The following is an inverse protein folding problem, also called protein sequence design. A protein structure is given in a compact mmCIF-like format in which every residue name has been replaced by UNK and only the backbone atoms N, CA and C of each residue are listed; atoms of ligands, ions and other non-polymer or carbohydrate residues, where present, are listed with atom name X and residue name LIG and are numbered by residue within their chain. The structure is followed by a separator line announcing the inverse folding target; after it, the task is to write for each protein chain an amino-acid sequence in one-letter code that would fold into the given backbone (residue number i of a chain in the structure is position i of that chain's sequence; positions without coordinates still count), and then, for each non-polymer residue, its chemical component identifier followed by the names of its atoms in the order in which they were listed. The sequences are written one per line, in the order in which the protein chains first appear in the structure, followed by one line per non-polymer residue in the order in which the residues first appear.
data_IF_436657710950
#
_entry.id   IF_436657710950
#
_cell.length_a   1.000
_cell.length_b   1.000
_cell.length_c   1.000
_cell.angle_alpha   90.00
_cell.angle_beta   90.00
_cell.angle_gamma   90.00
#
_symmetry.space_group_name_H-M   'P 1'
#
loop_
_entity.id
_entity.type
_entity.pdbx_description
1 polymer ?
#
# COMPACT_ATOMS: atom_id res chain seq x y z
N UNK A 1 -29.69 67.15 14.17
CA UNK A 1 -29.67 65.89 15.31
C UNK A 1 -28.76 64.64 14.83
N UNK A 2 -28.07 64.73 15.70
CA UNK A 2 -26.73 63.72 15.55
C UNK A 2 -27.26 62.09 15.42
N UNK A 3 -26.89 60.76 15.61
CA UNK A 3 -25.33 60.60 14.47
C UNK A 3 -25.34 59.37 14.37
N UNK A 4 -24.19 58.63 13.67
CA UNK A 4 -23.69 57.24 13.55
C UNK A 4 -24.04 56.52 12.40
N UNK A 5 -23.33 55.75 11.64
CA UNK A 5 -21.95 54.78 11.68
C UNK A 5 -22.24 53.69 11.65
N UNK A 6 -22.28 52.90 11.01
CA UNK A 6 -21.94 51.26 10.87
C UNK A 6 -21.86 50.90 9.49
N UNK A 7 -20.62 50.82 9.27
CA UNK A 7 -19.46 49.97 8.92
C UNK A 7 -19.65 48.43 8.75
N UNK A 8 -20.16 47.39 7.70
CA UNK A 8 -19.96 46.49 8.62
C UNK A 8 -19.78 45.42 7.05
N UNK A 9 -18.38 46.15 6.57
CA UNK A 9 -17.25 45.32 6.02
C UNK A 9 -17.04 43.91 6.77
N UNK A 10 -17.58 43.33 6.00
CA UNK A 10 -17.24 41.41 6.04
C UNK A 10 -17.51 40.90 5.24
N UNK A 11 -16.98 40.86 4.26
CA UNK A 11 -17.31 39.84 2.72
C UNK A 11 -15.76 38.91 3.24
N UNK A 12 -16.58 37.72 4.72
CA UNK A 12 -15.91 36.74 4.54
C UNK A 12 -16.09 35.53 3.10
N UNK A 13 -14.75 35.81 2.14
CA UNK A 13 -14.10 35.39 1.47
C UNK A 13 -13.52 33.72 2.16
N UNK A 14 -14.31 33.25 2.27
CA UNK A 14 -13.87 31.57 2.62
C UNK A 14 -12.97 31.25 1.47
N UNK A 15 -11.63 31.44 1.41
CA UNK A 15 -10.60 30.78 1.09
C UNK A 15 -10.60 28.90 1.26
N UNK A 16 -11.60 28.45 0.66
CA UNK A 16 -11.20 27.31 0.32
C UNK A 16 -9.75 27.05 -0.42
N UNK A 17 -9.12 26.99 0.83
CA UNK A 17 -7.49 26.15 0.59
C UNK A 17 -7.90 24.65 0.34
N UNK A 18 -8.33 24.73 -1.53
CA UNK A 18 -8.06 23.14 -1.57
C UNK A 18 -6.39 22.83 -1.40
N UNK A 19 -6.49 21.75 -0.76
CA UNK A 19 -5.55 21.19 -0.02
C UNK A 19 -5.21 20.59 -0.91
N UNK A 20 -4.04 20.54 -1.97
CA UNK A 20 -4.09 20.03 -3.13
C UNK A 20 -3.38 18.27 -2.19
N UNK A 21 -3.70 17.51 -2.73
CA UNK A 21 -3.26 16.10 -2.40
C UNK A 21 -2.27 15.72 -3.07
N UNK A 22 -1.22 16.43 -2.72
CA UNK A 22 0.30 15.89 -3.25
C UNK A 22 0.25 14.18 -2.98
N UNK A 23 0.12 13.49 -3.78
CA UNK A 23 -0.17 12.32 -4.16
C UNK A 23 1.62 11.80 -3.83
N UNK A 24 1.68 11.71 -2.86
CA UNK A 24 2.70 11.73 -1.97
C UNK A 24 3.53 10.47 -2.12
N UNK A 25 3.19 8.72 -2.09
CA UNK A 25 3.41 7.61 -2.39
C UNK A 25 2.26 7.14 -3.18
N UNK A 26 2.81 6.28 -4.38
CA UNK A 26 2.12 5.74 -5.46
C UNK A 26 2.86 4.22 -5.17
N UNK A 27 1.31 3.63 -5.86
CA UNK A 27 1.58 2.10 -6.03
C UNK A 27 2.02 1.94 -7.30
N UNK A 28 2.89 1.01 -7.85
CA UNK A 28 3.36 0.78 -9.19
C UNK A 28 2.79 -0.17 -9.66
N UNK A 29 2.79 -1.90 -9.15
CA UNK A 29 2.54 -2.85 -9.55
C UNK A 29 2.34 -3.65 -7.98
N UNK A 30 1.51 -4.96 -8.25
CA UNK A 30 1.57 -5.55 -7.51
C UNK A 30 0.37 -6.63 -7.61
N UNK A 31 0.61 -7.71 -6.51
CA UNK A 31 -1.03 -8.64 -6.71
C UNK A 31 -0.73 -9.39 -5.55
N UNK A 32 -1.68 -10.36 -5.05
CA UNK A 32 -2.17 -11.00 -4.16
C UNK A 32 -2.02 -12.50 -4.74
N UNK A 33 -1.23 -13.35 -3.71
CA UNK A 33 -0.49 -14.45 -4.09
C UNK A 33 -2.04 -15.66 -3.68
N UNK A 34 -2.47 -16.35 -5.41
CA UNK A 34 -3.84 -17.25 -5.09
C UNK A 34 -3.12 -18.68 -4.51
N UNK A 35 -3.72 -19.12 -3.07
CA UNK A 35 -3.35 -20.36 -2.70
C UNK A 35 -4.80 -21.25 -2.79
N UNK A 36 -4.31 -22.67 -2.79
CA UNK A 36 -5.31 -23.65 -2.56
C UNK A 36 -6.50 -23.48 -1.40
N UNK A 37 -7.23 -23.71 -1.59
CA UNK A 37 -8.26 -23.11 -0.89
C UNK A 37 -8.44 -23.83 0.59
N UNK A 38 -7.70 -24.46 1.23
CA UNK A 38 -7.12 -25.40 2.02
C UNK A 38 -6.11 -24.84 3.20
N UNK A 39 -5.24 -23.92 2.58
CA UNK A 39 -4.41 -22.84 3.21
C UNK A 39 -5.19 -21.46 3.80
N UNK A 40 -4.88 -20.92 4.85
CA UNK A 40 -5.50 -19.97 5.55
C UNK A 40 -4.66 -18.63 5.37
N UNK A 41 -3.77 -18.78 4.86
CA UNK A 41 -3.10 -17.74 4.62
C UNK A 41 -2.08 -17.46 3.56
N UNK A 42 -1.52 -16.03 3.02
CA UNK A 42 -1.50 -15.56 1.58
C UNK A 42 -0.13 -14.40 2.11
N UNK A 43 0.21 -14.41 0.97
CA UNK A 43 1.07 -12.84 1.10
C UNK A 43 0.98 -12.26 -0.13
N UNK A 44 0.77 -10.65 0.02
CA UNK A 44 0.99 -9.34 -1.14
C UNK A 44 2.08 -9.22 -1.10
N UNK A 45 2.27 -9.08 -2.44
CA UNK A 45 3.29 -8.19 -2.89
C UNK A 45 2.99 -7.16 -3.59
N UNK A 46 3.90 -5.93 -3.52
CA UNK A 46 3.42 -4.97 -4.45
C UNK A 46 4.65 -3.78 -4.48
N UNK A 47 4.85 -2.55 -5.19
CA UNK A 47 5.81 -1.81 -5.17
C UNK A 47 5.31 -0.14 -4.83
N UNK A 48 6.15 0.25 -3.79
CA UNK A 48 5.40 1.71 -3.44
C UNK A 48 6.62 2.57 -4.19
N UNK A 49 6.42 3.67 -4.63
CA UNK A 49 7.59 4.55 -5.04
C UNK A 49 6.79 5.88 -3.98
N UNK A 50 7.82 6.60 -3.17
CA UNK A 50 8.02 7.85 -2.41
C UNK A 50 8.14 9.07 -4.02
N UNK A 51 7.60 9.67 -4.09
CA UNK A 51 7.13 11.07 -4.85
C UNK A 51 7.56 12.16 -3.80
N UNK A 52 7.82 12.25 -2.73
CA UNK A 52 8.17 13.06 -1.91
C UNK A 52 9.39 13.81 -1.42
N UNK A 53 9.44 14.55 -0.81
CA UNK A 53 10.81 15.36 -0.50
C UNK A 53 11.71 14.87 1.30
N UNK A 54 10.37 13.50 1.98
CA UNK A 54 10.47 13.03 3.26
C UNK A 54 10.90 11.54 2.84
N UNK A 55 11.68 11.27 3.65
CA UNK A 55 11.50 9.82 4.02
C UNK A 55 10.41 9.38 4.19
N UNK A 56 9.21 8.58 4.03
CA UNK A 56 7.91 7.55 4.88
C UNK A 56 8.00 6.18 5.52
N UNK A 57 7.80 5.83 6.21
CA UNK A 57 7.27 4.45 7.00
C UNK A 57 6.29 3.47 6.22
N UNK A 58 5.96 2.71 5.92
CA UNK A 58 4.75 1.74 6.02
C UNK A 58 5.58 1.12 7.27
N UNK A 59 3.98 1.13 8.27
CA UNK A 59 4.12 0.39 9.48
C UNK A 59 3.02 -0.71 9.70
N UNK A 60 1.94 -0.11 9.37
CA UNK A 60 1.04 -1.14 9.08
C UNK A 60 0.20 -1.62 7.58
N UNK A 61 -0.58 -2.51 7.79
CA UNK A 61 -1.52 -2.98 6.62
C UNK A 61 -2.57 -3.27 7.37
N UNK A 62 -3.70 -3.46 6.89
CA UNK A 62 -4.84 -4.19 7.06
C UNK A 62 -6.18 -4.37 5.69
N UNK A 63 -6.98 -5.21 6.05
CA UNK A 63 -7.79 -5.93 5.18
C UNK A 63 -9.17 -6.32 5.49
N UNK A 64 -10.16 -5.96 4.71
CA UNK A 64 -11.22 -7.04 5.23
C UNK A 64 -11.32 -8.61 4.63
N UNK A 65 -10.75 -9.37 3.73
CA UNK A 65 -10.49 -10.16 4.01
C UNK A 65 -9.67 -11.34 4.41
N UNK A 66 -8.83 -11.13 5.51
CA UNK A 66 -8.20 -12.02 6.15
C UNK A 66 -8.31 -11.14 7.82
N UNK A 67 -7.65 -11.92 8.80
CA UNK A 67 -8.75 -11.74 10.48
C UNK A 67 -7.52 -10.64 10.81
N UNK A 68 -6.02 -10.92 10.21
CA UNK A 68 -4.68 -10.05 10.57
C UNK A 68 -4.29 -9.90 9.57
N UNK A 69 -2.93 -9.17 9.70
CA UNK A 69 -2.36 -8.42 8.33
C UNK A 69 -0.78 -8.42 9.10
N UNK A 70 -0.03 -8.88 8.40
CA UNK A 70 1.24 -8.58 9.27
C UNK A 70 2.93 -7.92 7.79
N UNK A 71 3.38 -6.90 8.00
CA UNK A 71 4.54 -7.01 7.60
C UNK A 71 5.49 -8.10 7.82
N UNK A 72 6.33 -8.70 7.18
CA UNK A 72 7.03 -9.54 7.27
C UNK A 72 8.31 -9.61 6.18
N UNK A 73 9.57 -9.68 6.66
CA UNK A 73 10.82 -9.85 6.32
C UNK A 73 11.32 -11.42 5.66
N UNK A 74 11.95 -11.92 5.24
CA UNK A 74 12.87 -12.82 5.42
C UNK A 74 14.60 -12.68 5.54
N UNK A 75 14.58 -13.69 7.05
CA UNK A 75 15.83 -13.77 7.16
C UNK A 75 16.82 -15.19 7.24
N UNK A 76 17.90 -15.48 7.17
CA UNK A 76 18.58 -16.22 6.82
C UNK A 76 19.27 -16.49 8.30
N UNK A 77 18.62 -17.41 8.98
CA UNK A 77 19.44 -17.77 10.82
C UNK A 77 19.82 -19.27 10.15
N UNK A 78 21.23 -19.19 10.40
CA UNK A 78 21.67 -20.85 10.85
C UNK A 78 22.15 -21.84 9.50
N UNK A 79 21.42 -20.87 8.01
CA UNK A 79 21.54 -21.91 6.99
C UNK A 79 19.70 -22.32 6.61
N UNK A 80 18.87 -21.68 7.76
CA UNK A 80 17.56 -21.81 7.12
C UNK A 80 16.77 -20.32 7.03
N UNK A 81 15.80 -20.51 6.18
CA UNK A 81 15.09 -19.38 5.59
C UNK A 81 14.14 -19.19 6.54
N UNK A 82 13.61 -18.11 7.25
CA UNK A 82 12.61 -17.92 8.54
C UNK A 82 12.13 -16.16 7.61
N UNK A 83 10.77 -16.51 7.76
CA UNK A 83 10.24 -15.50 7.81
C UNK A 83 10.02 -15.02 8.85
N UNK A 84 9.96 -13.42 9.33
CA UNK A 84 9.95 -12.61 10.73
C UNK A 84 9.14 -11.61 10.58
N UNK A 85 7.98 -11.18 11.35
CA UNK A 85 7.48 -10.36 11.36
C UNK A 85 8.01 -8.58 11.78
N UNK A 86 7.94 -7.72 10.89
CA UNK A 86 8.43 -6.62 11.51
C UNK A 86 7.47 -5.40 11.66
N UNK A 87 8.45 -4.24 12.40
CA UNK A 87 7.44 -2.88 12.69
C UNK A 87 7.37 -2.47 11.29
N UNK A 88 7.92 -2.39 10.68
CA UNK A 88 7.99 -1.65 9.19
C UNK A 88 9.16 -1.25 8.15
N UNK A 89 8.58 -0.69 6.78
CA UNK A 89 9.30 -0.89 6.07
C UNK A 89 9.76 0.57 5.98
N UNK A 90 11.19 1.13 5.85
CA UNK A 90 11.03 2.37 5.13
C UNK A 90 11.18 2.84 3.47
N UNK A 91 11.22 3.73 3.14
CA UNK A 91 10.93 4.40 1.80
C UNK A 91 11.27 5.72 1.48
N UNK A 92 12.52 5.65 1.33
CA UNK A 92 13.12 7.10 0.90
C UNK A 92 12.31 7.64 0.33
N UNK A 93 13.06 9.65 0.26
CA UNK A 93 12.61 10.11 -0.52
C UNK A 93 12.77 9.91 -1.59
N UNK A 94 11.80 10.37 -2.40
CA UNK A 94 12.18 10.27 -4.38
C UNK A 94 12.99 8.71 -4.21
N UNK A 95 12.88 7.36 -3.42
CA UNK A 95 12.74 6.12 -3.55
C UNK A 95 11.50 5.57 -3.30
N UNK A 96 11.54 3.90 -3.77
CA UNK A 96 10.99 2.84 -3.40
C UNK A 96 11.30 1.72 -2.67
N UNK A 97 10.14 1.53 -2.65
CA UNK A 97 9.92 0.13 -1.30
C UNK A 97 8.94 -1.44 -2.22
N UNK A 98 9.97 -2.22 -2.42
CA UNK A 98 9.24 -3.48 -3.01
C UNK A 98 9.09 -4.55 -2.32
N UNK A 99 7.89 -5.35 -2.04
CA UNK A 99 7.22 -6.26 -1.28
C UNK A 99 7.44 -7.44 -2.64
N UNK A 100 8.58 -8.56 -2.54
CA UNK A 100 8.33 -9.33 -3.28
C UNK A 100 8.48 -10.82 -3.01
N UNK A 101 8.38 -12.10 -3.51
CA UNK A 101 8.35 -13.25 -3.29
C UNK A 101 10.16 -13.31 -2.79
N UNK A 102 10.12 -14.49 -1.66
CA UNK A 102 11.15 -14.60 -0.84
C UNK A 102 11.82 -13.36 -0.57
N UNK A 103 11.63 -12.28 -0.29
CA UNK A 103 11.98 -11.55 0.69
C UNK A 103 10.65 -10.12 1.69
N UNK A 104 10.81 -9.01 1.48
CA UNK A 104 9.79 -8.30 2.25
C UNK A 104 8.40 -8.79 1.55
N UNK A 105 7.28 -8.61 2.32
CA UNK A 105 6.04 -9.40 1.52
C UNK A 105 5.03 -9.04 3.06
N UNK A 106 3.81 -8.61 2.36
CA UNK A 106 2.59 -8.42 3.81
C UNK A 106 2.10 -9.54 3.39
N UNK A 107 1.92 -10.61 5.02
CA UNK A 107 1.38 -11.30 5.14
C UNK A 107 -0.43 -11.35 5.59
N UNK A 108 -1.09 -11.85 4.64
CA UNK A 108 -1.91 -11.96 5.15
C UNK A 108 -2.71 -13.30 5.98
N UNK A 109 -2.93 -13.12 7.27
CA UNK A 109 -3.53 -14.53 8.31
C UNK A 109 -5.21 -14.42 8.41
N UNK A 110 -5.29 -15.85 8.34
CA UNK A 110 -6.48 -16.20 8.24
C UNK A 110 -7.92 -15.52 7.38
N UNK A 111 -7.24 -16.09 6.16
CA UNK A 111 -8.01 -16.01 5.00
C UNK A 111 -9.82 -16.39 5.84
N UNK A 112 -11.17 -15.42 5.51
CA UNK A 112 -12.24 -15.29 5.35
C UNK A 112 -13.36 -16.52 4.91
N UNK A 113 -12.42 -16.12 3.74
CA UNK A 113 -13.18 -17.12 1.97
C UNK A 113 -11.73 -17.19 1.47
N UNK A 114 -11.78 -18.01 0.71
CA UNK A 114 -10.89 -18.63 -0.38
C UNK A 114 -10.79 -17.47 -1.34
N UNK A 115 -9.32 -16.76 -2.07
CA UNK A 115 -9.67 -16.18 -2.79
C UNK A 115 -9.58 -16.70 -4.16
N UNK A 116 -9.97 -16.09 -5.01
CA UNK A 116 -10.34 -16.17 -6.39
C UNK A 116 -9.38 -15.97 -7.46
N UNK A 117 -8.73 -16.46 -8.94
CA UNK A 117 -8.00 -15.74 -9.64
C UNK A 117 -8.59 -14.14 -9.86
N UNK A 118 -7.98 -13.48 -10.48
CA UNK A 118 -8.46 -12.00 -10.96
C UNK A 118 -9.95 -11.09 -9.89
N UNK A 119 -9.57 -11.65 -8.58
CA UNK A 119 -10.53 -11.48 -7.64
C UNK A 119 -9.75 -10.10 -7.31
N UNK A 120 -10.17 -8.99 -7.09
CA UNK A 120 -9.89 -7.76 -6.30
C UNK A 120 -9.45 -7.73 -4.76
N UNK A 121 -8.61 -8.02 -4.33
CA UNK A 121 -8.34 -7.38 -2.96
C UNK A 121 -7.46 -6.29 -2.48
N UNK A 122 -8.51 -5.40 -1.38
CA UNK A 122 -8.28 -4.23 -0.99
C UNK A 122 -7.16 -4.08 0.57
N UNK A 123 -6.19 -3.68 0.14
CA UNK A 123 -5.40 -3.32 1.25
C UNK A 123 -5.11 -1.81 1.96
N UNK A 124 -5.48 -1.43 3.10
CA UNK A 124 -5.51 -0.46 3.51
C UNK A 124 -4.06 -0.35 4.21
N UNK A 125 -2.92 0.52 3.72
CA UNK A 125 -1.26 0.75 4.40
C UNK A 125 -1.61 1.97 5.12
N UNK A 126 -0.89 1.76 6.58
CA UNK A 126 -0.51 3.17 7.38
C UNK A 126 0.72 3.91 7.43
N UNK A 127 0.92 4.72 7.26
CA UNK A 127 2.23 5.24 7.42
C UNK A 127 2.48 6.05 8.56
N UNK A 128 3.54 6.06 9.64
CA UNK A 128 4.57 6.98 10.79
C UNK A 128 3.74 7.89 10.85
N UNK A 129 3.18 8.93 10.07
CA UNK A 129 2.65 10.37 9.64
C UNK A 129 1.07 10.04 10.01
N UNK A 130 0.99 9.18 10.30
CA UNK A 130 -0.62 8.81 10.55
C UNK A 130 -1.18 9.12 8.72
N UNK A 131 -0.91 8.79 7.90
CA UNK A 131 -1.37 8.58 6.41
C UNK A 131 -1.37 7.31 6.14
N UNK A 132 -2.98 7.40 5.13
CA UNK A 132 -3.53 6.07 5.18
C UNK A 132 -3.98 6.06 3.51
N UNK A 133 -2.98 4.66 3.17
CA UNK A 133 -3.45 4.66 1.45
C UNK A 133 -4.21 3.28 1.39
N UNK A 134 -5.35 3.20 0.60
CA UNK A 134 -5.81 2.45 -0.22
C UNK A 134 -5.38 1.89 -1.32
N UNK A 135 -4.73 0.59 -1.77
CA UNK A 135 -4.32 0.07 -2.85
C UNK A 135 -5.60 -0.98 -2.55
N UNK A 136 -5.60 -1.62 -3.95
CA UNK A 136 -6.02 -2.54 -4.64
C UNK A 136 -5.18 -3.42 -5.43
N UNK A 137 -5.00 -4.63 -5.01
CA UNK A 137 -4.38 -5.86 -5.86
C UNK A 137 -5.11 -6.93 -6.20
N UNK A 138 -4.71 -7.18 -7.77
CA UNK A 138 -5.71 -8.49 -8.51
C UNK A 138 -4.66 -9.96 -7.54
N UNK A 139 -5.75 -10.99 -7.77
CA UNK A 139 -5.41 -12.21 -7.33
C UNK A 139 -4.55 -13.68 -8.12
N UNK A 140 -3.48 -13.45 -8.35
CA UNK A 140 -3.06 -14.61 -9.21
C UNK A 140 -2.46 -15.71 -8.72
N UNK A 141 -2.05 -16.30 -9.73
CA UNK A 141 -0.82 -18.13 -9.41
C UNK A 141 -0.04 -17.84 -8.85
N UNK A 142 1.31 -16.74 -9.08
CA UNK A 142 2.55 -16.62 -9.29
C UNK A 142 2.91 -14.86 -9.46
N UNK A 143 3.24 -14.10 -9.47
CA UNK A 143 4.04 -12.94 -9.51
C UNK A 143 4.57 -12.89 -11.25
N UNK A 144 3.05 -12.69 -12.11
CA UNK A 144 2.66 -12.78 -13.72
C UNK A 144 3.24 -11.61 -14.21
N UNK A 145 3.29 -10.40 -13.23
CA UNK A 145 3.64 -9.25 -13.55
C UNK A 145 4.57 -8.63 -14.33
N UNK A 146 6.03 -9.71 -14.71
CA UNK A 146 7.28 -9.87 -15.60
C UNK A 146 6.90 -9.84 -16.54
N UNK A 147 5.50 -10.15 -17.06
CA UNK A 147 5.54 -11.17 -18.40
C UNK A 147 4.39 -10.24 -19.53
N UNK A 148 4.56 -9.04 -18.90
CA UNK A 148 3.32 -8.13 -20.22
C UNK A 148 4.33 -6.66 -20.29
N UNK A 149 5.49 -6.86 -20.89
CA UNK A 149 6.09 -5.66 -21.25
C UNK A 149 7.59 -6.96 -22.34
N UNK A 150 7.55 -8.01 -22.68
CA UNK A 150 8.19 -8.66 -23.88
C UNK A 150 6.91 -9.55 -25.04
N UNK A 151 6.59 -9.20 -25.89
CA UNK A 151 5.82 -10.06 -26.60
C UNK A 151 5.71 -8.61 -28.06
N UNK A 152 6.88 -8.00 -28.57
CA UNK A 152 7.13 -7.22 -29.75
C UNK A 152 7.90 -8.47 -30.84
N UNK A 153 7.57 -9.34 -30.89
CA UNK A 153 8.59 -10.71 -31.66
C UNK A 153 8.02 -9.50 -33.18
N UNK A 154 8.51 -9.23 -33.87
CA UNK A 154 9.01 -9.39 -35.43
C UNK A 154 7.92 -10.19 -36.82
N UNK A 155 8.10 -9.04 -37.36
CA UNK A 155 7.34 -9.50 -39.12
C UNK A 155 8.58 -8.08 -39.86
#
# INVERSE_FOLDING_TARGET
MKPIFKQLFNCLVLSFASFSALASVVLTEGHVRAMPDTVPNTAAYFTLENHTDKAVRLIAASSNVAKDVQLHTIIEDQGMVKMRHVEGFDIPSHGALTLMPSKDHVMLLGLKAPLVLGQQVELQLEFDDGEKMVITLPVTKQADIAAEQEHHHHH
#
